data_IF_310840383485
#
_entry.id   IF_310840383485
#
_cell.length_a   1.000
_cell.length_b   1.000
_cell.length_c   1.000
_cell.angle_alpha   90.00
_cell.angle_beta   90.00
_cell.angle_gamma   90.00
#
_symmetry.space_group_name_H-M   'P 1'
#
loop_
_entity.id
_entity.type
_entity.pdbx_description
1 polymer ?
#
# COMPACT_ATOMS: atom_id res chain seq x y z
N UNK A 1 -18.55 2.20 32.95
CA UNK A 1 -18.27 0.92 32.23
C UNK A 1 -17.48 1.21 31.45
N UNK A 2 -16.06 0.31 31.36
CA UNK A 2 -15.04 -0.02 30.88
C UNK A 2 -15.41 -0.34 29.35
N UNK A 3 -14.75 -0.06 28.49
CA UNK A 3 -15.31 -0.30 26.87
C UNK A 3 -13.65 -1.32 27.15
N UNK A 4 -13.78 -2.73 26.96
CA UNK A 4 -12.92 -3.46 26.75
C UNK A 4 -12.56 -2.86 25.13
N UNK A 5 -11.41 -2.23 25.05
CA UNK A 5 -10.30 -2.37 23.99
C UNK A 5 -9.85 -3.56 23.82
N UNK A 6 -10.40 -4.45 23.27
CA UNK A 6 -9.34 -5.66 22.51
C UNK A 6 -8.57 -5.24 21.81
N UNK A 7 -7.13 -5.54 22.29
CA UNK A 7 -6.02 -5.16 21.71
C UNK A 7 -5.71 -5.84 20.42
N UNK A 8 -6.22 -5.53 19.52
CA UNK A 8 -5.78 -6.10 17.84
C UNK A 8 -4.19 -6.13 18.22
N UNK A 9 -3.93 -7.23 18.53
CA UNK A 9 -2.18 -7.46 18.41
C UNK A 9 -2.03 -6.45 16.61
N UNK A 10 -1.11 -5.48 17.05
CA UNK A 10 -0.69 -4.30 15.70
C UNK A 10 0.57 -5.38 15.26
N UNK A 11 0.11 -5.15 13.97
CA UNK A 11 1.53 -6.34 13.17
C UNK A 11 2.62 -4.90 12.98
N UNK A 12 1.85 -3.96 12.27
CA UNK A 12 2.90 -2.48 11.75
C UNK A 12 2.28 -1.45 13.21
N UNK A 13 3.40 -0.53 13.63
CA UNK A 13 2.68 0.32 14.37
C UNK A 13 3.61 1.52 13.88
N UNK A 14 2.86 2.56 13.37
CA UNK A 14 3.88 3.73 13.05
C UNK A 14 2.87 5.35 14.28
N UNK A 15 4.16 5.50 15.16
CA UNK A 15 3.42 6.20 16.16
C UNK A 15 4.14 7.56 16.40
N UNK A 16 3.07 8.84 15.99
CA UNK A 16 3.58 9.95 16.08
C UNK A 16 4.58 10.61 14.94
N UNK A 17 4.55 10.00 14.16
CA UNK A 17 5.17 10.29 13.14
C UNK A 17 5.41 11.85 12.04
N UNK A 18 6.55 12.51 12.48
CA UNK A 18 6.78 13.39 11.93
C UNK A 18 7.92 13.83 10.64
N UNK A 19 7.64 14.38 9.57
CA UNK A 19 8.33 14.50 8.84
C UNK A 19 8.62 15.87 8.28
N UNK A 20 9.51 16.82 7.74
CA UNK A 20 9.90 17.81 7.10
C UNK A 20 10.99 18.13 5.65
N UNK A 21 11.06 18.18 4.50
CA UNK A 21 11.88 18.60 3.81
C UNK A 21 12.15 19.82 3.57
N UNK A 22 13.77 20.77 3.81
CA UNK A 22 13.37 22.00 3.74
C UNK A 22 12.57 22.98 4.36
N UNK A 23 12.41 22.57 4.93
CA UNK A 23 11.20 23.74 5.75
C UNK A 23 9.60 22.96 5.59
N UNK A 24 9.43 22.65 4.75
CA UNK A 24 7.97 22.09 4.63
C UNK A 24 8.01 20.54 5.18
N UNK A 25 6.63 21.17 6.14
CA UNK A 25 6.14 19.63 6.47
C UNK A 25 5.69 18.48 5.66
N UNK A 26 5.92 17.78 5.14
CA UNK A 26 5.24 16.70 4.54
C UNK A 26 4.30 15.41 5.42
N UNK A 27 4.43 15.19 6.76
CA UNK A 27 3.55 14.30 7.82
C UNK A 27 3.65 15.04 9.05
N UNK A 28 2.31 15.51 9.84
CA UNK A 28 2.40 16.32 11.10
C UNK A 28 1.62 14.75 11.77
N UNK A 29 2.64 14.60 12.81
CA UNK A 29 1.79 13.67 14.13
C UNK A 29 0.84 12.57 13.20
N UNK A 30 1.48 11.99 12.22
CA UNK A 30 0.53 10.62 11.89
C UNK A 30 0.89 9.46 12.81
N UNK A 31 -0.10 8.81 13.02
CA UNK A 31 -0.43 7.62 13.68
C UNK A 31 -1.17 6.52 12.69
N UNK A 32 -0.69 5.76 12.46
CA UNK A 32 -1.39 4.08 11.73
C UNK A 32 -1.03 2.72 12.58
N UNK A 33 -1.62 2.37 12.44
CA UNK A 33 -1.55 0.53 13.12
C UNK A 33 -1.86 -0.02 12.01
N UNK A 34 -1.44 -0.86 11.27
CA UNK A 34 -1.49 -2.59 10.72
C UNK A 34 -1.96 -3.59 10.92
N UNK A 35 -3.26 -4.31 11.14
CA UNK A 35 -3.10 -5.87 11.56
C UNK A 35 -2.68 -6.74 10.63
N UNK A 36 -2.27 -8.08 10.98
CA UNK A 36 -1.54 -8.77 10.13
C UNK A 36 -2.70 -9.56 9.55
N UNK A 37 -1.97 -9.81 8.00
CA UNK A 37 -2.96 -9.70 7.09
C UNK A 37 -4.49 -8.92 6.73
N UNK A 38 -3.90 -7.54 7.21
CA UNK A 38 -4.71 -6.26 6.93
C UNK A 38 -4.51 -5.91 5.84
N UNK A 39 -5.47 -5.28 4.50
CA UNK A 39 -5.45 -4.59 3.40
C UNK A 39 -5.57 -2.98 3.77
N UNK A 40 -4.49 -2.52 4.10
CA UNK A 40 -5.12 -1.00 3.96
C UNK A 40 -4.55 0.15 2.58
N UNK A 41 -5.55 0.79 2.29
CA UNK A 41 -5.31 1.73 0.93
C UNK A 41 -5.41 3.35 1.50
N UNK A 42 -4.37 3.68 1.11
CA UNK A 42 -4.12 5.17 1.33
C UNK A 42 -4.29 6.12 0.60
N UNK A 43 -5.31 6.92 0.86
CA UNK A 43 -5.80 7.86 -0.33
C UNK A 43 -5.62 9.37 -0.26
N UNK A 44 -6.01 10.25 -1.16
CA UNK A 44 -5.41 11.95 -0.90
C UNK A 44 -4.86 12.11 -1.94
N UNK A 45 -4.77 13.89 -2.14
CA UNK A 45 -4.36 14.69 -3.15
C UNK A 45 -2.97 14.56 -3.11
N UNK A 46 -2.46 14.88 -4.13
CA UNK A 46 -1.01 14.98 -4.58
C UNK A 46 -0.29 15.60 -3.93
N UNK A 47 0.83 14.98 -3.40
CA UNK A 47 1.91 15.52 -2.28
C UNK A 47 1.63 15.84 -1.03
N UNK A 48 -0.02 14.82 -0.63
CA UNK A 48 -0.20 15.54 0.75
C UNK A 48 1.02 14.22 1.86
N UNK A 49 1.40 13.52 1.18
CA UNK A 49 2.37 12.64 2.19
C UNK A 49 2.39 11.50 2.04
N UNK A 50 1.13 10.63 1.69
CA UNK A 50 0.91 9.65 1.16
C UNK A 50 2.40 8.47 1.15
N UNK A 51 3.28 8.73 0.07
CA UNK A 51 4.63 8.41 -0.41
C UNK A 51 5.47 8.28 0.88
N UNK A 52 5.47 9.51 1.57
CA UNK A 52 6.51 9.95 2.27
C UNK A 52 6.39 8.86 3.53
N UNK A 53 4.64 8.75 3.90
CA UNK A 53 4.41 7.81 4.98
C UNK A 53 4.56 6.24 4.74
N UNK A 54 4.33 6.14 3.56
CA UNK A 54 5.13 4.17 3.04
C UNK A 54 6.11 4.25 3.62
N UNK A 55 6.88 5.09 2.76
CA UNK A 55 8.49 5.08 2.87
C UNK A 55 8.98 5.16 4.71
N UNK A 56 8.12 5.60 4.96
CA UNK A 56 8.79 6.29 6.46
C UNK A 56 8.61 4.46 7.15
N UNK A 57 7.49 3.56 7.09
CA UNK A 57 7.18 2.61 7.45
C UNK A 57 8.26 1.31 7.49
N UNK A 58 8.84 2.02 6.50
CA UNK A 58 10.19 0.74 6.11
C UNK A 58 11.62 1.21 6.64
N UNK A 59 11.74 2.16 6.93
CA UNK A 59 12.58 3.55 7.43
C UNK A 59 13.56 3.76 5.70
N UNK A 60 13.04 4.16 5.02
CA UNK A 60 13.58 4.42 3.99
C UNK A 60 14.00 6.05 3.77
N UNK A 61 12.95 6.71 4.62
CA UNK A 61 12.58 7.96 4.80
C UNK A 61 12.55 7.97 6.19
N UNK A 62 13.63 7.82 6.81
CA UNK A 62 13.94 8.12 8.11
C UNK A 62 12.72 9.47 8.84
N UNK A 63 12.17 9.13 10.21
CA UNK A 63 10.77 10.38 10.36
C UNK A 63 12.01 11.01 11.51
N UNK A 64 11.73 12.35 11.67
CA UNK A 64 12.28 13.61 12.28
C UNK A 64 11.53 13.51 13.55
N UNK A 65 10.51 12.89 13.72
CA UNK A 65 9.84 12.26 15.37
C UNK A 65 9.17 11.36 14.95
N UNK A 66 8.85 10.44 16.31
CA UNK A 66 7.92 9.23 16.24
C UNK A 66 8.71 8.31 16.37
N UNK A 67 7.94 6.91 16.12
CA UNK A 67 8.49 5.60 15.85
C UNK A 67 7.58 4.26 14.90
N UNK A 68 8.80 3.27 14.56
CA UNK A 68 7.77 2.74 13.57
C UNK A 68 8.28 1.17 14.45
N UNK A 69 7.26 0.22 14.73
CA UNK A 69 7.62 -0.93 15.06
C UNK A 69 6.52 -2.44 14.11
N UNK A 70 7.64 -3.32 13.91
CA UNK A 70 6.68 -4.30 12.76
C UNK A 70 6.67 -5.78 14.13
N UNK A 71 5.64 -6.09 14.21
CA UNK A 71 5.28 -6.97 15.11
C UNK A 71 6.16 -7.18 16.28
N UNK A 72 6.40 -5.62 16.77
CA UNK A 72 6.58 -5.16 18.47
C UNK A 72 8.09 -5.26 17.81
N UNK A 73 8.58 -5.38 17.28
CA UNK A 73 10.19 -5.02 16.72
C UNK A 73 10.45 -3.51 16.52
N UNK A 74 11.49 -2.59 16.85
CA UNK A 74 11.89 -1.44 16.73
C UNK A 74 12.10 -1.40 15.19
N UNK A 75 11.46 -0.73 14.09
CA UNK A 75 12.16 -0.55 12.69
C UNK A 75 12.89 0.80 12.45
N UNK A 76 12.01 1.72 13.62
CA UNK A 76 13.52 2.65 13.52
C UNK A 76 12.44 4.17 14.57
N UNK A 77 13.78 4.41 15.00
CA UNK A 77 12.93 5.82 16.11
C UNK A 77 14.32 6.81 15.81
N UNK A 78 14.10 8.17 15.85
CA UNK A 78 14.75 9.37 16.10
C UNK A 78 15.87 8.98 16.89
N UNK A 79 17.12 9.03 16.22
CA UNK A 79 18.02 8.44 16.73
C UNK A 79 19.00 9.40 18.35
N UNK A 80 18.67 8.98 19.48
CA UNK A 80 19.65 9.33 20.87
C UNK A 80 21.14 9.29 20.03
N UNK A 81 21.33 10.73 19.80
CA UNK A 81 23.09 11.06 19.26
C UNK A 81 23.92 10.55 19.77
N UNK A 82 23.75 9.16 20.56
CA UNK A 82 25.03 7.84 21.44
C UNK A 82 24.99 6.55 20.64
N UNK A 83 24.14 6.08 19.21
CA UNK A 83 23.98 4.43 18.77
C UNK A 83 23.91 4.63 17.01
N UNK A 84 25.32 4.94 16.79
CA UNK A 84 25.49 4.51 15.25
C UNK A 84 25.78 3.31 14.84
N UNK A 85 26.08 2.72 15.25
CA UNK A 85 26.71 1.50 14.76
C UNK A 85 25.97 0.12 14.99
N UNK A 86 25.16 -0.50 16.21
CA UNK A 86 23.94 -1.46 16.10
C UNK A 86 22.91 -1.15 15.41
N UNK A 87 22.19 -0.12 14.96
CA UNK A 87 21.30 0.27 13.92
C UNK A 87 20.93 -0.12 12.93
N UNK A 88 22.25 -0.64 12.32
CA UNK A 88 22.13 -0.51 10.83
C UNK A 88 21.87 -2.32 10.85
N UNK A 89 22.26 -2.70 10.82
CA UNK A 89 22.62 -4.20 10.99
C UNK A 89 20.99 -4.52 11.46
N UNK A 90 20.39 -3.96 12.17
CA UNK A 90 19.15 -4.31 12.74
C UNK A 90 17.70 -3.85 12.31
N UNK A 91 18.28 -2.71 11.24
CA UNK A 91 17.45 -2.20 10.18
C UNK A 91 17.57 -2.39 9.22
N UNK A 92 19.03 -3.05 8.61
CA UNK A 92 18.55 -4.06 7.09
C UNK A 92 17.93 -5.58 7.24
N UNK A 93 17.77 -5.99 8.81
CA UNK A 93 16.93 -7.48 9.41
C UNK A 93 15.54 -7.40 8.84
N UNK A 94 15.20 -5.86 9.13
CA UNK A 94 13.46 -5.95 9.16
C UNK A 94 13.36 -5.44 7.48
N UNK A 95 14.17 -4.46 7.34
CA UNK A 95 13.85 -4.31 5.75
C UNK A 95 13.93 -5.28 4.78
N UNK A 96 14.19 -6.75 5.16
CA UNK A 96 14.61 -7.60 4.37
C UNK A 96 12.75 -8.66 4.74
N UNK A 97 12.42 -8.09 5.95
CA UNK A 97 11.13 -8.49 5.84
C UNK A 97 10.19 -7.57 5.15
N UNK A 98 10.37 -6.73 5.08
CA UNK A 98 9.40 -5.41 4.27
C UNK A 98 9.64 -5.18 2.54
N UNK A 99 8.67 -5.87 2.24
CA UNK A 99 8.81 -5.55 0.92
C UNK A 99 8.28 -4.33 -0.02
N UNK A 100 8.79 -3.65 -0.75
CA UNK A 100 8.23 -2.46 -1.26
C UNK A 100 8.40 -2.39 -3.21
N UNK A 101 7.54 -2.13 -3.44
CA UNK A 101 7.00 -2.35 -4.78
C UNK A 101 6.92 -0.24 -4.73
N UNK A 102 7.69 0.41 -5.93
CA UNK A 102 7.69 1.59 -6.47
C UNK A 102 6.47 1.92 -7.41
N UNK A 103 6.36 2.86 -7.53
CA UNK A 103 5.36 3.57 -8.73
C UNK A 103 6.44 3.73 -10.00
N UNK A 104 7.68 3.46 -10.09
CA UNK A 104 8.50 2.98 -11.13
C UNK A 104 9.07 1.95 -10.96
N UNK A 105 8.77 1.14 -11.75
CA UNK A 105 9.27 -0.73 -11.64
C UNK A 105 10.28 -0.92 -11.33
N UNK A 106 12.00 -0.22 -11.54
CA UNK A 106 12.69 -0.24 -11.17
C UNK A 106 13.68 -1.79 -11.32
N UNK A 107 13.22 -2.45 -12.39
CA UNK A 107 13.60 -3.89 -12.90
C UNK A 107 15.04 -3.19 -13.18
N UNK A 108 15.90 -4.36 -13.23
CA UNK A 108 17.17 -3.90 -13.83
C UNK A 108 17.09 -4.61 -15.72
N UNK A 109 17.75 -3.24 -16.30
CA UNK A 109 17.87 -4.00 -17.44
C UNK A 109 18.97 -4.66 -18.24
N UNK A 110 19.84 -5.11 -17.05
CA UNK A 110 21.13 -5.53 -17.91
C UNK A 110 21.03 -7.42 -17.11
N UNK A 111 19.94 -7.50 -16.04
CA UNK A 111 19.22 -8.99 -16.03
C UNK A 111 18.50 -9.13 -16.97
N UNK A 112 17.93 -10.83 -17.23
CA UNK A 112 16.47 -11.38 -17.70
C UNK A 112 15.80 -10.80 -16.79
N UNK A 113 14.21 -11.49 -16.38
CA UNK A 113 13.31 -11.85 -15.82
C UNK A 113 13.46 -12.86 -14.74
N UNK A 114 14.52 -14.17 -14.95
CA UNK A 114 14.59 -14.70 -14.20
C UNK A 114 15.84 -14.19 -13.08
N UNK A 115 16.33 -13.57 -13.37
CA UNK A 115 17.64 -13.12 -13.02
C UNK A 115 17.39 -12.23 -11.80
N UNK A 116 16.31 -10.87 -12.24
CA UNK A 116 15.56 -10.20 -11.33
C UNK A 116 15.13 -10.55 -10.26
N UNK A 117 14.65 -11.68 -10.13
CA UNK A 117 13.84 -12.20 -9.09
C UNK A 117 14.84 -13.48 -8.34
N UNK A 118 16.02 -14.23 -8.87
CA UNK A 118 17.00 -14.64 -7.96
C UNK A 118 17.99 -13.58 -7.65
N UNK A 119 18.43 -12.48 -8.30
CA UNK A 119 19.88 -12.32 -7.66
C UNK A 119 19.49 -11.33 -6.23
N UNK A 120 18.46 -10.89 -5.83
CA UNK A 120 18.46 -10.27 -4.48
C UNK A 120 18.07 -10.78 -3.29
N UNK A 121 17.43 -12.22 -3.79
CA UNK A 121 17.54 -13.40 -2.75
C UNK A 121 18.84 -13.95 -2.19
N UNK A 122 20.05 -14.13 -3.51
CA UNK A 122 21.38 -14.48 -3.35
C UNK A 122 22.02 -13.89 -2.31
N UNK A 123 22.09 -12.31 -2.68
CA UNK A 123 22.72 -11.16 -2.35
C UNK A 123 22.28 -10.35 -1.12
N UNK A 124 20.88 -10.47 -0.35
CA UNK A 124 20.76 -10.07 0.62
C UNK A 124 20.07 -11.63 1.54
N UNK A 125 18.95 -12.15 1.04
CA UNK A 125 18.94 -13.34 2.49
C UNK A 125 20.03 -14.39 1.96
N UNK A 126 21.24 -13.93 1.06
CA UNK A 126 22.20 -15.18 1.32
C UNK A 126 21.60 -16.69 0.43
N UNK A 127 20.42 -16.89 -0.02
CA UNK A 127 20.09 -18.01 -0.35
C UNK A 127 20.74 -18.93 -1.28
N UNK A 128 20.77 -20.42 -1.32
CA UNK A 128 21.55 -21.09 -2.62
C UNK A 128 20.57 -20.70 -3.65
N UNK A 129 21.31 -20.61 -4.79
CA UNK A 129 20.78 -20.49 -5.96
C UNK A 129 19.71 -21.43 -6.43
N UNK A 130 19.74 -23.06 -5.89
CA UNK A 130 18.58 -23.68 -6.55
C UNK A 130 17.53 -23.25 -5.59
N UNK A 131 17.51 -22.72 -4.16
CA UNK A 131 16.58 -22.02 -3.33
C UNK A 131 15.78 -21.03 -3.74
N UNK A 132 16.62 -19.68 -4.30
CA UNK A 132 16.41 -18.82 -4.98
C UNK A 132 15.77 -18.86 -6.78
N UNK A 133 16.00 -19.70 -6.95
CA UNK A 133 15.52 -20.02 -8.44
C UNK A 133 14.09 -20.76 -8.13
N UNK A 134 14.08 -21.75 -7.62
CA UNK A 134 12.91 -22.24 -7.18
C UNK A 134 11.90 -21.00 -6.36
N UNK A 135 12.13 -20.86 -5.80
CA UNK A 135 11.14 -19.22 -5.58
C UNK A 135 11.21 -18.17 -6.47
N UNK A 136 11.67 -17.56 -7.57
CA UNK A 136 11.99 -17.04 -8.16
C UNK A 136 10.84 -17.58 -9.23
N UNK A 137 10.69 -19.06 -9.46
CA UNK A 137 9.64 -19.18 -10.44
C UNK A 137 8.14 -19.45 -9.84
N UNK A 138 8.05 -19.66 -8.40
CA UNK A 138 7.16 -19.79 -8.06
C UNK A 138 6.41 -18.10 -8.16
N UNK A 139 7.45 -17.06 -7.94
CA UNK A 139 6.81 -16.14 -7.78
C UNK A 139 6.28 -14.99 -9.42
N UNK A 140 6.96 -15.78 -10.44
CA UNK A 140 6.69 -15.62 -11.56
C UNK A 140 5.32 -16.33 -12.17
N UNK A 141 5.29 -17.57 -11.65
CA UNK A 141 4.09 -18.02 -11.77
C UNK A 141 3.07 -17.29 -11.18
N UNK A 142 3.34 -17.13 -9.77
CA UNK A 142 2.00 -16.42 -9.29
C UNK A 142 1.77 -14.60 -9.96
N UNK A 143 2.57 -14.16 -10.58
CA UNK A 143 2.10 -12.73 -11.41
C UNK A 143 2.04 -12.83 -12.71
N UNK A 144 1.68 -14.45 -13.60
CA UNK A 144 1.79 -15.24 -14.83
C UNK A 144 2.92 -14.62 -15.50
N UNK A 145 4.26 -14.87 -14.91
CA UNK A 145 5.42 -14.15 -15.76
C UNK A 145 6.28 -15.51 -16.57
N UNK A 146 6.16 -16.94 -15.77
CA UNK A 146 6.69 -18.17 -16.07
C UNK A 146 7.09 -18.21 -17.48
N UNK A 147 5.82 -17.59 -18.27
CA UNK A 147 6.59 -17.78 -19.48
C UNK A 147 7.62 -16.79 -20.60
N UNK A 148 7.79 -15.79 -19.54
CA UNK A 148 8.69 -14.35 -19.94
C UNK A 148 10.25 -14.88 -18.92
N UNK A 149 10.51 -15.70 -18.11
CA UNK A 149 11.20 -15.90 -17.71
C UNK A 149 12.90 -15.75 -18.01
N UNK A 150 13.17 -16.21 -19.43
CA UNK A 150 14.36 -15.86 -20.19
C UNK A 150 13.69 -13.93 -21.21
N UNK A 151 13.51 -13.74 -21.00
CA UNK A 151 12.74 -12.38 -21.86
C UNK A 151 13.80 -11.06 -20.70
N UNK A 152 13.88 -10.02 -21.51
CA UNK A 152 14.50 -9.23 -21.45
C UNK A 152 13.63 -8.09 -20.53
N UNK A 153 14.01 -7.39 -19.63
CA UNK A 153 13.03 -6.29 -18.99
C UNK A 153 12.49 -5.12 -20.72
N UNK A 154 13.14 -5.19 -21.27
CA UNK A 154 13.06 -3.99 -22.30
C UNK A 154 11.76 -4.62 -23.60
N UNK A 155 11.89 -5.99 -23.49
CA UNK A 155 10.85 -6.57 -24.51
C UNK A 155 9.52 -6.87 -23.51
N UNK A 156 9.25 -6.32 -22.03
CA UNK A 156 8.20 -6.33 -22.03
C UNK A 156 7.23 -5.13 -21.53
N UNK A 157 5.99 -4.97 -21.58
CA UNK A 157 4.94 -3.88 -21.27
C UNK A 157 5.12 -3.48 -19.96
N UNK A 158 4.78 -2.47 -19.67
CA UNK A 158 4.88 -1.61 -18.33
C UNK A 158 3.93 -2.66 -17.22
N UNK A 159 2.83 -3.26 -17.42
CA UNK A 159 2.35 -3.95 -16.38
C UNK A 159 3.15 -4.87 -16.40
N UNK A 160 3.34 -6.24 -17.51
CA UNK A 160 4.70 -6.89 -17.25
C UNK A 160 5.63 -6.08 -16.56
N UNK A 161 6.64 -5.35 -16.56
CA UNK A 161 7.28 -4.72 -15.72
C UNK A 161 7.02 -4.94 -14.37
N UNK A 162 6.13 -3.94 -13.91
CA UNK A 162 5.48 -3.83 -12.43
C UNK A 162 5.06 -5.38 -12.31
N UNK A 163 4.44 -6.08 -12.88
CA UNK A 163 4.38 -7.41 -12.10
C UNK A 163 5.54 -8.46 -11.76
N UNK A 164 6.38 -8.01 -12.40
CA UNK A 164 7.75 -8.52 -12.40
C UNK A 164 8.41 -7.72 -11.38
N UNK A 165 8.48 -6.36 -10.66
CA UNK A 165 8.64 -5.93 -9.44
C UNK A 165 8.20 -6.46 -8.31
N UNK A 166 6.73 -6.89 -8.77
CA UNK A 166 6.20 -7.78 -7.69
C UNK A 166 6.36 -8.79 -7.50
N UNK A 167 6.71 -9.18 -8.53
CA UNK A 167 7.54 -10.92 -7.94
C UNK A 167 8.94 -11.18 -7.43
N UNK A 168 9.46 -9.82 -7.80
CA UNK A 168 10.93 -9.74 -7.40
C UNK A 168 10.57 -9.38 -5.50
N UNK A 169 9.58 -8.47 -5.07
CA UNK A 169 9.38 -8.61 -3.46
C UNK A 169 9.30 -10.14 -2.90
N UNK A 170 7.63 -10.63 -3.90
CA UNK A 170 7.16 -11.77 -3.60
C UNK A 170 8.33 -13.07 -3.11
N UNK A 171 9.48 -13.11 -4.11
CA UNK A 171 10.21 -14.01 -4.02
C UNK A 171 11.03 -13.88 -2.57
N UNK A 172 11.40 -12.57 -2.02
CA UNK A 172 11.89 -12.65 -0.49
C UNK A 172 11.14 -13.40 0.54
N UNK A 173 9.85 -12.94 0.30
CA UNK A 173 8.80 -14.07 1.38
C UNK A 173 8.57 -12.66 2.52
N UNK A 174 8.09 -11.78 1.79
CA UNK A 174 7.55 -10.30 2.51
C UNK A 174 6.92 -10.76 3.72
N UNK A 175 7.10 -10.30 5.03
CA UNK A 175 5.71 -10.38 5.95
C UNK A 175 4.98 -9.08 5.90
N UNK A 176 5.09 -8.34 4.86
CA UNK A 176 4.44 -6.73 4.79
C UNK A 176 5.09 -6.24 3.34
N UNK A 177 3.75 -6.36 2.53
CA UNK A 177 4.44 -5.54 1.72
C UNK A 177 3.85 -3.46 1.18
N UNK A 178 4.48 -2.84 1.16
CA UNK A 178 4.36 -1.59 0.89
C UNK A 178 3.93 -1.32 -0.66
N UNK A 179 3.26 -0.51 -1.47
CA UNK A 179 2.77 -0.29 -2.95
C UNK A 179 2.93 0.99 -2.60
N UNK A 180 3.63 1.78 -4.05
CA UNK A 180 3.60 3.32 -3.95
C UNK A 180 3.22 3.64 -5.45
N UNK A 181 1.70 3.43 -4.94
CA UNK A 181 1.24 3.59 -6.59
C UNK A 181 1.69 3.03 -7.87
N UNK A 182 1.33 1.17 -7.71
CA UNK A 182 1.69 0.51 -8.42
C UNK A 182 1.35 0.16 -9.73
N UNK A 183 0.53 1.33 -9.91
CA UNK A 183 -0.65 1.51 -11.35
C UNK A 183 -0.43 2.56 -12.21
N UNK A 184 0.34 3.75 -11.40
CA UNK A 184 0.04 5.44 -12.14
C UNK A 184 1.04 5.63 -13.13
N UNK A 185 1.76 4.70 -13.34
CA UNK A 185 3.00 4.47 -14.96
C UNK A 185 2.28 3.65 -15.71
N UNK A 186 1.32 3.09 -15.79
CA UNK A 186 0.65 2.66 -16.60
C UNK A 186 -1.02 3.27 -17.26
N UNK A 187 -0.66 2.43 -18.55
CA UNK A 187 -1.93 3.09 -19.32
C UNK A 187 -2.95 2.00 -18.75
N UNK A 188 -3.94 2.92 -19.28
CA UNK A 188 -5.52 2.05 -18.59
C UNK A 188 -5.84 0.58 -18.69
N UNK A 189 -5.28 0.09 -19.98
CA UNK A 189 -5.93 -1.33 -20.47
C UNK A 189 -4.85 -2.15 -19.35
N UNK A 190 -3.60 -1.55 -18.88
CA UNK A 190 -2.30 -2.86 -18.81
C UNK A 190 -2.69 -2.70 -16.93
N UNK A 191 -3.69 -1.58 -16.59
CA UNK A 191 -3.71 -1.51 -14.84
C UNK A 191 -4.29 -2.95 -14.36
N UNK A 192 -5.97 -3.50 -15.04
CA UNK A 192 -6.12 -4.58 -14.58
C UNK A 192 -5.74 -5.98 -14.13
N UNK A 193 -4.53 -6.21 -14.78
CA UNK A 193 -3.85 -7.20 -14.82
C UNK A 193 -2.75 -7.06 -13.54
N UNK A 194 -2.56 -5.91 -13.43
CA UNK A 194 -1.72 -5.46 -11.93
C UNK A 194 -2.67 -5.64 -10.70
N UNK A 195 -3.80 -5.04 -10.93
CA UNK A 195 -4.58 -5.18 -10.17
C UNK A 195 -5.36 -6.35 -9.33
N UNK A 196 -4.92 -7.27 -10.76
CA UNK A 196 -5.60 -9.12 -10.06
C UNK A 196 -4.50 -9.35 -9.43
N UNK A 197 -3.80 -8.81 -9.76
CA UNK A 197 -2.42 -9.90 -8.81
C UNK A 197 -2.15 -9.14 -7.29
N UNK A 198 -2.35 -8.18 -7.62
CA UNK A 198 -2.37 -7.75 -6.29
C UNK A 198 -3.99 -8.07 -5.15
N UNK A 199 -5.18 -7.93 -5.47
CA UNK A 199 -6.02 -8.68 -5.33
C UNK A 199 -5.86 -10.14 -4.85
N UNK A 200 -5.59 -10.98 -5.67
CA UNK A 200 -5.20 -12.38 -5.20
C UNK A 200 -4.35 -12.20 -4.20
N UNK A 201 -3.05 -11.61 -4.23
CA UNK A 201 -2.57 -11.65 -2.83
C UNK A 201 -3.02 -11.29 -1.52
N UNK A 202 -3.75 -10.08 -1.68
CA UNK A 202 -5.08 -10.08 -0.49
C UNK A 202 -6.00 -11.08 -0.08
N UNK A 203 -6.22 -11.82 -1.16
CA UNK A 203 -7.18 -13.58 -0.28
C UNK A 203 -6.55 -14.12 -0.38
N UNK A 204 -4.88 -13.80 -0.55
CA UNK A 204 -4.11 -14.94 0.24
C UNK A 204 -3.56 -14.45 1.67
N UNK A 205 -4.26 -13.40 2.46
CA UNK A 205 -3.70 -13.20 3.71
C UNK A 205 -2.54 -12.07 3.75
N UNK A 206 -2.05 -11.44 2.43
CA UNK A 206 -0.83 -10.84 2.35
C UNK A 206 -1.34 -9.71 3.35
N UNK A 207 -0.62 -9.02 4.53
CA UNK A 207 -0.43 -8.07 4.86
C UNK A 207 0.11 -6.77 3.60
N UNK A 208 -0.78 -5.54 3.46
CA UNK A 208 -0.54 -4.67 2.77
C UNK A 208 -0.98 -3.35 3.16
N UNK A 209 -0.35 -2.37 2.48
CA UNK A 209 -0.15 -1.01 2.59
C UNK A 209 0.19 -0.66 1.10
N UNK A 210 -0.94 -0.20 1.13
CA UNK A 210 -0.94 0.62 -0.71
C UNK A 210 -1.17 1.72 -0.84
N UNK A 211 -0.66 2.47 -1.36
CA UNK A 211 -0.79 4.25 -1.95
C UNK A 211 -2.01 4.07 -3.25
N UNK A 212 -3.09 4.75 -3.33
CA UNK A 212 -3.62 4.13 -5.04
C UNK A 212 -4.45 5.13 -4.73
N UNK A 213 -4.57 5.54 -6.16
CA UNK A 213 -5.58 6.48 -7.28
C UNK A 213 -6.99 5.68 -7.17
N UNK A 214 -6.88 4.38 -7.58
CA UNK A 214 -7.55 3.18 -8.09
C UNK A 214 -8.78 2.96 -7.05
N UNK A 215 -9.57 3.96 -6.86
CA UNK A 215 -10.77 3.81 -6.08
C UNK A 215 -11.46 2.47 -5.68
N UNK A 216 -12.11 2.16 -6.97
CA UNK A 216 -12.87 1.27 -7.06
C UNK A 216 -11.64 0.10 -6.91
N UNK A 217 -10.77 -0.37 -7.08
CA UNK A 217 -10.00 -1.51 -5.87
C UNK A 217 -9.77 -1.39 -4.98
N UNK A 218 -9.58 0.35 -4.46
CA UNK A 218 -9.74 0.26 -2.80
C UNK A 218 -10.79 -0.51 -2.60
N UNK A 219 -11.88 -0.18 -2.69
CA UNK A 219 -13.24 -0.68 -2.26
C UNK A 219 -13.63 -1.90 -2.46
N UNK A 220 -12.89 -2.54 -3.27
CA UNK A 220 -13.41 -3.98 -3.78
C UNK A 220 -12.01 -5.01 -2.75
N UNK A 221 -10.88 -5.14 -2.65
CA UNK A 221 -9.98 -5.47 -1.84
C UNK A 221 -9.35 -5.02 -0.63
N UNK A 222 -9.46 -3.40 0.20
CA UNK A 222 -9.09 -3.03 1.12
C UNK A 222 -10.47 -3.49 2.49
N UNK A 223 -9.41 -3.54 3.19
CA UNK A 223 -10.84 -4.06 4.56
C UNK A 223 -10.59 -2.55 5.42
N UNK A 224 -9.77 -1.57 5.10
CA UNK A 224 -9.41 -0.04 5.29
C UNK A 224 -8.98 0.76 4.49
N UNK A 225 -9.84 1.96 4.28
CA UNK A 225 -8.92 3.14 3.63
C UNK A 225 -8.66 4.01 4.20
N UNK A 226 -7.60 4.81 4.21
CA UNK A 226 -7.39 5.73 5.00
C UNK A 226 -7.14 7.05 4.09
N UNK A 227 -7.66 8.42 4.46
CA UNK A 227 -8.08 9.46 3.61
C UNK A 227 -6.71 10.18 3.90
N UNK A 228 -6.04 10.86 3.66
CA UNK A 228 -4.59 11.68 3.89
C UNK A 228 -5.12 12.86 2.83
N UNK A 229 -4.34 14.46 4.34
CA UNK A 229 -4.29 15.80 3.76
C UNK A 229 -3.38 16.38 4.29
N UNK A 230 -2.90 17.19 3.73
CA UNK A 230 -1.96 17.90 4.62
C UNK A 230 -1.11 17.65 5.35
N UNK A 231 -0.38 16.50 5.07
CA UNK A 231 0.36 15.44 6.27
C UNK A 231 -0.36 14.80 6.93
N UNK A 232 -1.75 14.71 7.10
CA UNK A 232 -2.03 14.45 8.67
C UNK A 232 -2.97 13.25 7.92
N UNK A 233 -3.42 12.26 9.04
CA UNK A 233 -4.74 11.38 8.13
C UNK A 233 -6.25 12.16 8.87
N UNK A 234 -7.00 12.61 7.51
CA UNK A 234 -8.27 13.16 8.03
C UNK A 234 -9.19 11.97 8.26
N UNK A 235 -9.74 11.01 7.83
CA UNK A 235 -10.54 10.30 7.87
C UNK A 235 -9.79 8.82 7.69
N UNK A 236 -10.31 7.59 8.65
CA UNK A 236 -9.38 6.44 8.79
C UNK A 236 -10.97 5.47 8.98
N UNK A 237 -11.41 4.19 7.92
CA UNK A 237 -12.45 3.40 8.57
C UNK A 237 -12.76 2.30 7.30
N UNK A 238 -13.51 1.59 7.44
CA UNK A 238 -13.86 0.76 6.26
C UNK A 238 -14.50 1.80 4.63
N UNK A 239 -13.98 0.61 3.95
CA UNK A 239 -14.04 1.07 2.45
C UNK A 239 -15.78 1.53 2.25
N UNK A 240 -16.04 0.97 2.36
CA UNK A 240 -17.85 2.16 2.69
C UNK A 240 -18.29 3.10 3.11
N UNK A 241 -17.52 3.03 4.40
CA UNK A 241 -17.77 4.58 5.07
C UNK A 241 -16.93 5.40 4.45
N UNK A 242 -15.99 5.28 4.26
CA UNK A 242 -14.86 6.66 3.62
C UNK A 242 -15.01 7.14 2.10
N UNK A 243 -15.61 5.62 1.31
CA UNK A 243 -15.99 6.01 -0.15
C UNK A 243 -17.59 6.25 -0.53
N UNK A 244 -18.09 5.76 0.44
CA UNK A 244 -19.48 6.24 0.20
C UNK A 244 -20.31 7.13 1.08
N UNK A 245 -20.03 6.98 2.46
CA UNK A 245 -20.32 7.91 3.41
C UNK A 245 -19.10 8.99 4.20
N UNK A 246 -18.84 9.53 3.63
CA UNK A 246 -17.76 10.48 4.06
C UNK A 246 -17.82 11.24 4.72
N UNK A 247 -17.48 11.47 6.10
CA UNK A 247 -17.78 12.63 7.32
C UNK A 247 -17.40 13.78 7.06
N UNK A 248 -16.27 13.88 6.26
CA UNK A 248 -15.33 15.56 6.21
C UNK A 248 -16.11 16.08 4.72
N UNK A 249 -16.59 17.27 5.06
CA UNK A 249 -17.14 17.84 3.38
C UNK A 249 -15.14 18.21 2.69
N UNK A 250 -14.16 17.70 3.09
CA UNK A 250 -12.72 17.43 2.59
C UNK A 250 -12.80 16.14 2.04
N UNK A 251 -13.21 15.27 2.23
CA UNK A 251 -13.45 14.25 1.64
C UNK A 251 -14.51 14.00 0.20
N UNK A 252 -15.36 14.45 0.58
CA UNK A 252 -16.64 14.68 -0.26
C UNK A 252 -15.97 15.55 -1.55
N UNK A 253 -15.51 16.37 -0.75
CA UNK A 253 -15.04 17.12 -2.47
C UNK A 253 -14.20 16.57 -3.33
N UNK A 254 -12.88 15.84 -2.64
CA UNK A 254 -11.65 14.92 -3.04
C UNK A 254 -12.32 13.96 -3.55
N UNK A 255 -13.60 13.35 -3.81
CA UNK A 255 -14.21 12.09 -3.84
C UNK A 255 -15.15 12.55 -5.61
N UNK A 256 -15.67 13.65 -5.27
CA UNK A 256 -16.68 14.36 -6.54
C UNK A 256 -15.34 14.68 -7.72
N UNK A 257 -14.23 15.26 -7.11
CA UNK A 257 -13.57 15.92 -7.76
C UNK A 257 -12.56 14.69 -9.14
N UNK A 258 -12.73 13.50 -8.50
CA UNK A 258 -12.56 12.09 -9.10
C UNK A 258 -13.51 11.57 -9.99
N UNK A 259 -14.73 12.35 -10.12
CA UNK A 259 -16.35 12.06 -10.82
C UNK A 259 -16.65 10.81 -10.45
N UNK A 260 -16.55 10.52 -9.42
CA UNK A 260 -17.07 9.25 -8.89
C UNK A 260 -19.01 9.39 -8.33
N UNK A 261 -19.43 9.08 -9.65
CA UNK A 261 -20.74 9.68 -9.93
C UNK A 261 -21.43 8.13 -9.03
N UNK A 262 -20.87 7.17 -9.24
CA UNK A 262 -21.36 5.68 -9.35
C UNK A 262 -21.76 5.85 -7.88
N UNK A 263 -21.33 6.94 -6.53
CA UNK A 263 -21.49 6.32 -5.27
C UNK A 263 -22.56 7.32 -4.67
N UNK A 264 -23.71 7.58 -5.88
CA UNK A 264 -24.68 8.20 -4.73
C UNK A 264 -25.36 6.85 -3.90
N UNK A 265 -26.13 6.88 -2.71
CA UNK A 265 -26.95 6.08 -2.00
C UNK A 265 -28.19 6.00 -3.30
N UNK A 266 -28.89 5.03 -3.26
CA UNK A 266 -30.14 4.84 -3.96
C UNK A 266 -31.07 5.66 -2.70
N UNK A 267 -31.10 6.57 -3.31
CA UNK A 267 -32.54 7.67 -2.57
C UNK A 267 -33.66 6.57 -2.50
N UNK A 268 -33.90 6.12 -1.61
CA UNK A 268 -35.52 5.93 -1.02
C UNK A 268 -36.29 6.23 -2.34
N UNK A 269 -36.90 5.64 -3.35
CA UNK A 269 -38.09 6.41 -3.88
C UNK A 269 -39.26 5.78 -3.22
N UNK A 270 -39.76 6.25 -2.06
CA UNK A 270 -40.43 5.94 -1.65
C UNK A 270 -41.36 6.92 -0.67
N UNK A 271 -41.51 7.94 -1.31
CA UNK A 271 -41.87 9.38 -0.63
C UNK A 271 -42.74 10.08 -1.70
N UNK A 272 -43.23 10.12 -2.86
CA UNK A 272 -44.28 10.63 -3.69
C UNK A 272 -45.34 9.96 -4.45
N UNK A 273 -46.11 9.41 -3.63
CA UNK A 273 -47.58 8.60 -4.33
C UNK A 273 -48.36 8.36 -2.82
N UNK A 274 -48.79 9.59 -2.40
CA UNK A 274 -49.89 10.25 -1.63
C UNK A 274 -50.17 11.44 -1.70
N UNK A 275 -50.38 12.22 -2.96
CA UNK A 275 -50.90 13.51 -2.75
C UNK A 275 -51.39 13.60 -4.34
N UNK A 276 -52.68 13.12 -4.65
CA UNK A 276 -53.46 13.23 -6.13
C UNK A 276 -54.55 12.48 -6.30
N UNK A 277 -55.11 12.75 -4.89
CA UNK A 277 -56.73 11.97 -5.09
C UNK A 277 -57.51 12.48 -3.91
N UNK A 278 -57.82 13.70 -4.05
CA UNK A 278 -58.97 14.75 -3.31
C UNK A 278 -58.94 16.06 -3.80
N UNK A 279 -59.29 16.39 -5.27
CA UNK A 279 -60.24 17.21 -5.84
C UNK A 279 -60.75 16.67 -6.97
N UNK A 280 -62.18 16.44 -7.07
CA UNK A 280 -63.39 16.29 -7.83
C UNK A 280 -64.86 15.93 -7.02
N UNK A 281 -64.78 17.25 -6.52
CA UNK A 281 -66.65 18.02 -7.14
C UNK A 281 -66.60 19.08 -7.19
#
# INVERSE_FOLDING_TARGET
MAVDTETKNNFLEMTRIRKSFGGMTALQDVSLSVAKGEVVCIIGPSGCGKSTLLRTANWLTPADAGEVRLDGELVGTVPDLRSTSMQASSLNAVRERIGMVFQQFNVWPHMNVLENVVCPQMVVAKRDRDIAEKKALAALTEVGLENKKTDWPDNLSGGQKQRLAIARVLAMDPVLMLLDEPTSALDPELVSGVLAVLKKLAEKGMTMIIVTHELGFARSVADRVVFMEGGQIIEDGSPDTILRSPSTKRLQFFLEKLNITAFKPKSDAATHRSMKSELKI
#
